data_IF_569652737562
#
_entry.id   IF_569652737562
#
_cell.length_a   1.000
_cell.length_b   1.000
_cell.length_c   1.000
_cell.angle_alpha   90.00
_cell.angle_beta   90.00
_cell.angle_gamma   90.00
#
_symmetry.space_group_name_H-M   'P 1'
#
loop_
_entity.id
_entity.type
_entity.pdbx_description
1 polymer ?
#
# COMPACT_ATOMS: atom_id res chain seq x y z
N UNK A 1 5.49 14.14 7.01
CA UNK A 1 5.73 15.42 5.87
C UNK A 1 5.49 14.66 4.55
N UNK A 2 4.39 15.06 3.85
CA UNK A 2 3.86 14.73 2.65
C UNK A 2 4.95 15.32 1.20
N UNK A 3 5.79 14.78 0.74
CA UNK A 3 6.68 15.60 -0.40
C UNK A 3 5.62 15.87 -1.72
N UNK A 4 4.64 16.65 -1.39
CA UNK A 4 3.97 17.04 -2.36
C UNK A 4 3.78 18.45 -2.40
N UNK A 5 4.03 19.09 -3.70
CA UNK A 5 3.64 20.48 -3.46
C UNK A 5 2.10 21.14 -3.84
N UNK A 6 1.54 21.91 -3.46
CA UNK A 6 0.15 22.92 -3.98
C UNK A 6 -0.37 22.27 -4.85
N UNK A 7 -1.54 21.88 -5.02
CA UNK A 7 -2.14 21.60 -6.17
C UNK A 7 -1.83 20.01 -7.08
N UNK A 8 -1.07 19.45 -6.12
CA UNK A 8 -0.41 17.96 -6.47
C UNK A 8 -1.91 16.73 -5.64
N UNK A 9 -3.24 17.62 -4.72
CA UNK A 9 -3.14 16.70 -3.92
C UNK A 9 -4.86 16.65 -4.46
N UNK A 10 -4.99 15.70 -4.90
CA UNK A 10 -6.65 14.94 -6.02
C UNK A 10 -7.81 14.89 -4.53
N UNK A 11 -7.61 14.24 -3.87
CA UNK A 11 -8.20 14.21 -2.91
C UNK A 11 -7.84 13.30 -1.54
N UNK A 12 -8.56 13.41 -0.22
CA UNK A 12 -7.71 12.67 0.98
C UNK A 12 -6.67 11.14 0.58
N UNK A 13 -5.52 11.48 0.79
CA UNK A 13 -4.76 10.18 0.35
C UNK A 13 -4.44 10.06 -1.13
N UNK A 14 -4.84 10.72 -2.09
CA UNK A 14 -5.13 10.41 -3.20
C UNK A 14 -4.01 11.68 -3.92
N UNK A 15 -2.87 11.67 -4.66
CA UNK A 15 -2.20 12.62 -4.92
C UNK A 15 -1.93 12.37 -6.63
N UNK A 16 -1.74 13.46 -7.39
CA UNK A 16 -0.64 12.98 -8.50
C UNK A 16 0.92 13.36 -8.33
N UNK A 17 1.42 12.92 -8.70
CA UNK A 17 3.18 13.12 -9.14
C UNK A 17 3.43 13.69 -10.16
N UNK A 18 4.86 13.92 -10.33
CA UNK A 18 5.32 15.10 -11.18
C UNK A 18 5.18 14.19 -13.26
N UNK A 19 5.60 12.63 -12.42
CA UNK A 19 5.18 11.99 -14.26
C UNK A 19 4.23 12.11 -14.68
N UNK A 20 2.87 12.41 -13.72
CA UNK A 20 1.64 12.26 -14.36
C UNK A 20 0.51 10.72 -14.01
N UNK A 21 1.38 10.11 -12.86
CA UNK A 21 0.85 8.90 -11.90
C UNK A 21 0.28 9.52 -11.11
N UNK A 22 -0.57 8.65 -10.34
CA UNK A 22 -1.30 8.99 -9.19
C UNK A 22 -0.98 8.09 -7.92
N UNK A 23 -1.32 8.61 -7.29
CA UNK A 23 -0.50 8.02 -5.55
C UNK A 23 -1.52 7.73 -4.65
N UNK A 24 -1.74 6.35 -4.24
CA UNK A 24 -3.24 6.53 -2.92
C UNK A 24 -1.98 5.64 -1.90
N UNK A 25 -2.27 6.43 -0.55
CA UNK A 25 -1.56 6.54 0.21
C UNK A 25 -2.60 5.82 1.35
N UNK A 26 -1.81 4.64 1.69
CA UNK A 26 -2.97 3.94 2.68
C UNK A 26 -2.29 3.24 4.31
N UNK A 27 -2.96 2.67 4.66
CA UNK A 27 -2.49 2.11 6.28
C UNK A 27 -3.25 0.65 5.88
N UNK A 28 -2.30 -0.02 7.16
CA UNK A 28 -2.65 -1.43 7.22
C UNK A 28 -4.50 -1.43 7.79
N UNK A 29 -4.92 -0.51 8.44
CA UNK A 29 -6.31 -0.16 9.36
C UNK A 29 -7.83 0.13 8.03
N UNK A 30 -6.59 0.45 7.13
CA UNK A 30 -7.77 0.88 5.92
C UNK A 30 -8.15 0.06 4.82
N UNK A 31 -6.61 -0.95 4.79
CA UNK A 31 -6.75 -2.30 4.12
C UNK A 31 -7.69 -3.57 4.92
N UNK A 32 -7.78 -3.78 6.48
CA UNK A 32 -8.50 -4.12 6.93
C UNK A 32 -10.09 -3.89 6.59
N UNK A 33 -10.27 -2.66 6.75
CA UNK A 33 -11.46 -2.15 6.82
C UNK A 33 -11.89 -2.10 5.49
N UNK A 34 -11.23 -1.92 4.24
CA UNK A 34 -11.59 -2.54 2.70
C UNK A 34 -12.05 -4.17 2.64
N UNK A 35 -11.25 -4.88 3.15
CA UNK A 35 -11.19 -6.73 2.85
C UNK A 35 -12.66 -7.07 3.61
N UNK A 36 -12.47 -6.17 5.11
CA UNK A 36 -13.85 -6.59 5.20
C UNK A 36 -15.07 -6.39 5.07
N UNK A 37 -15.15 -5.03 4.36
CA UNK A 37 -15.94 -4.56 3.41
C UNK A 37 -16.72 -5.27 2.13
N UNK A 38 -15.45 -6.24 1.75
CA UNK A 38 -16.00 -6.85 0.58
C UNK A 38 -15.97 -8.53 0.89
N UNK A 39 -16.23 -8.85 2.44
CA UNK A 39 -17.17 -9.72 2.94
C UNK A 39 -16.05 -10.90 3.07
N UNK A 40 -14.61 -10.35 3.48
CA UNK A 40 -13.38 -11.62 3.69
C UNK A 40 -13.27 -11.27 5.28
N UNK A 41 -12.64 -11.98 5.84
CA UNK A 41 -12.00 -12.26 7.14
C UNK A 41 -10.53 -11.84 6.75
N UNK A 42 -9.82 -11.12 7.58
CA UNK A 42 -8.33 -11.13 7.97
C UNK A 42 -7.27 -11.61 8.93
N UNK A 43 -7.08 -12.62 7.93
CA UNK A 43 -5.79 -13.54 8.65
C UNK A 43 -4.71 -13.09 8.89
N UNK A 44 -3.90 -11.40 8.44
CA UNK A 44 -3.24 -11.51 8.48
C UNK A 44 -2.98 -10.41 7.70
N UNK A 45 -2.30 -9.13 8.01
CA UNK A 45 -2.68 -8.00 7.48
C UNK A 45 -0.98 -6.95 7.81
N UNK A 46 -0.03 -7.14 7.91
CA UNK A 46 1.15 -6.63 7.99
C UNK A 46 2.41 -5.93 7.26
N UNK A 47 3.25 -5.12 7.91
CA UNK A 47 4.35 -4.63 7.17
C UNK A 47 5.16 -5.56 7.07
N UNK A 48 5.69 -5.69 6.39
CA UNK A 48 6.83 -6.52 5.43
C UNK A 48 8.17 -6.14 5.32
N UNK A 49 9.07 -5.95 5.50
CA UNK A 49 10.37 -5.51 4.84
C UNK A 49 11.81 -6.44 3.90
N UNK A 50 11.98 -5.80 2.55
CA UNK A 50 12.40 -6.62 1.84
C UNK A 50 13.66 -5.78 1.38
N UNK A 51 14.77 -6.50 0.87
CA UNK A 51 16.12 -6.10 0.21
C UNK A 51 16.34 -6.39 -0.82
N UNK A 52 16.18 -5.37 -2.11
CA UNK A 52 16.14 -5.60 -3.51
C UNK A 52 16.91 -5.16 -3.81
N UNK A 53 17.86 -6.10 -4.41
CA UNK A 53 19.51 -5.81 -4.75
C UNK A 53 19.46 -5.89 -6.38
N UNK A 54 20.14 -4.83 -6.93
CA UNK A 54 20.18 -4.91 -8.64
C UNK A 54 21.63 -5.12 -8.12
N UNK A 55 22.23 -5.75 -8.76
CA UNK A 55 23.40 -6.64 -8.76
C UNK A 55 24.60 -5.78 -9.60
N UNK A 56 23.48 -5.61 -11.36
CA UNK A 56 24.01 -5.23 -12.31
C UNK A 56 24.63 -3.41 -11.78
N UNK A 57 23.48 -2.36 -11.15
CA UNK A 57 24.04 -1.24 -10.79
C UNK A 57 24.59 -1.03 -9.29
N UNK A 58 25.34 -2.38 -8.44
CA UNK A 58 25.43 -2.45 -7.57
C UNK A 58 24.55 -1.49 -6.10
N UNK A 59 23.57 -1.29 -6.84
CA UNK A 59 22.42 -1.00 -5.39
C UNK A 59 21.27 -1.66 -4.76
N UNK A 60 21.40 -1.51 -3.41
CA UNK A 60 20.20 -2.30 -2.74
C UNK A 60 19.43 -1.43 -1.90
N UNK A 61 17.98 -1.72 -1.93
CA UNK A 61 17.08 -0.89 -1.63
C UNK A 61 16.36 -1.79 -0.69
N UNK A 62 15.46 -1.20 0.36
CA UNK A 62 15.05 -1.55 1.13
C UNK A 62 13.25 -0.95 0.96
N UNK A 63 12.45 -2.02 1.17
CA UNK A 63 11.15 -1.76 0.26
C UNK A 63 10.25 -2.14 1.79
N UNK A 64 9.39 -1.74 1.72
CA UNK A 64 8.26 -1.53 2.90
C UNK A 64 7.05 -2.24 2.05
N UNK A 65 6.38 -3.30 2.36
CA UNK A 65 5.11 -3.83 1.94
C UNK A 65 4.17 -4.06 2.80
N UNK A 66 2.72 -3.90 2.38
CA UNK A 66 1.59 -4.72 3.24
C UNK A 66 1.38 -5.90 2.87
N UNK A 67 1.43 -6.98 3.45
CA UNK A 67 1.43 -8.60 3.45
C UNK A 67 -0.32 -8.88 3.62
N UNK A 68 -1.23 -9.17 3.02
CA UNK A 68 -1.97 -9.34 3.74
C UNK A 68 -2.67 -11.17 3.21
N UNK A 69 -3.02 -11.68 4.26
CA UNK A 69 -3.78 -13.36 3.93
C UNK A 69 -5.15 -12.85 4.13
N UNK A 70 -6.50 -13.23 3.65
CA UNK A 70 -7.82 -13.26 3.53
C UNK A 70 -8.65 -14.65 3.45
N UNK A 71 -9.45 -15.04 4.20
CA UNK A 71 -10.16 -15.80 3.75
C UNK A 71 -11.82 -15.05 3.53
N UNK A 72 -12.32 -15.85 2.60
CA UNK A 72 -13.83 -15.79 2.08
C UNK A 72 -14.56 -15.84 3.50
N UNK A 73 -15.24 -15.54 4.07
CA UNK A 73 -16.37 -15.81 4.75
C UNK A 73 -17.39 -16.98 4.29
N UNK A 74 -17.56 -17.97 5.03
CA UNK A 74 -18.60 -19.03 4.37
C UNK A 74 -20.27 -18.31 4.58
N UNK A 75 -20.38 -18.33 2.92
CA UNK A 75 -22.04 -18.14 3.07
C UNK A 75 -22.62 -19.03 4.48
N UNK A 76 -23.11 -18.56 5.18
CA UNK A 76 -24.51 -19.79 6.05
C UNK A 76 -25.76 -20.09 5.36
#
# INVERSE_FOLDING_TARGET
>A
MLRFSDGHKLDDNFYVRQDGTRAYYFSTEYMDSLVKSCGFEVIQNEYIRRQTVNRKEGTSVERIFIQGKYAKIAST
#
